data_IF_600828265833
#
_entry.id   IF_600828265833
#
_cell.length_a   1.000
_cell.length_b   1.000
_cell.length_c   1.000
_cell.angle_alpha   90.00
_cell.angle_beta   90.00
_cell.angle_gamma   90.00
#
_symmetry.space_group_name_H-M   'P 1'
#
loop_
_entity.id
_entity.type
_entity.pdbx_description
1 polymer ?
#
# COMPACT_ATOMS: atom_id res chain seq x y z
N UNK A 1 22.66 -49.26 -5.39
CA UNK A 1 21.68 -48.54 -4.83
C UNK A 1 20.88 -49.15 -3.52
N UNK A 2 20.81 -48.48 -2.68
CA UNK A 2 20.69 -49.02 -1.39
C UNK A 2 19.11 -48.63 -1.56
N UNK A 3 18.17 -49.69 -0.84
CA UNK A 3 16.52 -49.68 -0.78
C UNK A 3 16.62 -48.85 0.49
N UNK A 4 15.53 -47.96 0.44
CA UNK A 4 15.19 -47.11 1.47
C UNK A 4 14.46 -48.02 2.41
N UNK A 5 14.90 -48.02 3.68
CA UNK A 5 14.29 -48.97 4.78
C UNK A 5 12.83 -48.67 5.01
N UNK A 6 12.18 -49.60 5.03
CA UNK A 6 10.62 -50.00 4.95
C UNK A 6 9.91 -48.77 5.63
N UNK A 7 10.73 -48.74 7.18
CA UNK A 7 10.06 -47.92 8.41
C UNK A 7 10.32 -46.15 7.48
N UNK A 8 10.55 -45.74 6.74
CA UNK A 8 11.01 -44.64 6.14
C UNK A 8 9.43 -44.55 5.27
N UNK A 9 9.25 -45.22 4.35
CA UNK A 9 7.88 -45.33 3.57
C UNK A 9 6.61 -45.19 4.73
N UNK A 10 6.72 -46.07 5.79
CA UNK A 10 5.58 -45.98 6.78
C UNK A 10 5.86 -44.24 7.85
N UNK A 11 6.63 -43.65 7.73
CA UNK A 11 6.77 -42.86 8.30
C UNK A 11 6.24 -41.53 7.03
N UNK A 12 6.30 -41.99 5.87
CA UNK A 12 6.30 -40.76 4.90
C UNK A 12 4.57 -40.63 4.95
N UNK A 13 4.01 -42.07 5.02
CA UNK A 13 2.92 -42.67 4.90
C UNK A 13 2.08 -41.86 5.85
N UNK A 14 2.29 -42.17 7.08
CA UNK A 14 1.72 -41.24 7.93
C UNK A 14 1.59 -40.05 8.06
N UNK A 15 2.78 -39.21 8.04
CA UNK A 15 2.92 -37.82 7.50
C UNK A 15 2.07 -37.30 6.80
N UNK A 16 1.75 -37.87 5.58
CA UNK A 16 1.00 -37.32 4.19
C UNK A 16 -0.23 -37.83 4.97
N UNK A 17 -0.72 -38.54 5.50
CA UNK A 17 -1.89 -38.65 5.93
C UNK A 17 -2.33 -37.77 7.19
N UNK A 18 -1.33 -37.61 8.00
CA UNK A 18 -1.47 -36.32 8.91
C UNK A 18 -1.83 -35.37 8.39
N UNK A 19 -0.97 -34.87 7.81
CA UNK A 19 -1.59 -33.63 6.88
C UNK A 19 -3.05 -33.25 5.71
N UNK A 20 -2.66 -34.60 5.21
CA UNK A 20 -4.08 -34.93 4.65
C UNK A 20 -5.93 -34.48 5.71
N UNK A 21 -5.65 -35.14 6.55
CA UNK A 21 -6.57 -35.15 7.74
C UNK A 21 -6.74 -34.00 8.21
N UNK A 22 -5.29 -32.98 8.57
CA UNK A 22 -5.64 -32.16 8.94
C UNK A 22 -5.99 -30.67 7.92
N UNK A 23 -5.73 -30.90 7.03
CA UNK A 23 -6.08 -29.92 5.57
C UNK A 23 -7.86 -30.67 5.58
N UNK A 24 -8.40 -31.74 5.55
CA UNK A 24 -9.94 -31.62 5.54
C UNK A 24 -10.70 -31.15 6.86
N UNK A 25 -9.98 -31.33 7.82
CA UNK A 25 -10.42 -31.01 9.15
C UNK A 25 -10.71 -29.58 9.42
N UNK A 26 -9.86 -28.40 8.85
CA UNK A 26 -9.15 -27.11 9.08
C UNK A 26 -10.16 -26.65 8.03
N UNK A 27 -10.69 -27.45 6.36
CA UNK A 27 -11.58 -27.40 5.46
C UNK A 27 -12.96 -27.48 5.79
N UNK A 28 -13.34 -28.24 6.68
CA UNK A 28 -14.53 -28.51 7.28
C UNK A 28 -15.02 -27.79 8.92
N UNK A 29 -13.99 -27.09 9.49
CA UNK A 29 -13.93 -26.28 10.44
C UNK A 29 -14.15 -24.76 10.05
N UNK A 30 -13.60 -24.38 9.29
CA UNK A 30 -13.75 -23.13 9.14
C UNK A 30 -13.74 -22.40 7.84
N UNK A 31 -14.90 -21.92 7.77
CA UNK A 31 -15.75 -21.25 6.63
C UNK A 31 -14.94 -20.05 5.78
N UNK A 32 -15.14 -20.15 4.55
CA UNK A 32 -14.65 -19.42 3.81
C UNK A 32 -14.43 -17.62 4.13
N UNK A 33 -13.57 -16.98 4.06
CA UNK A 33 -13.76 -15.67 4.38
C UNK A 33 -14.07 -14.87 2.95
N UNK A 34 -14.70 -15.39 2.15
CA UNK A 34 -15.61 -14.53 1.04
C UNK A 34 -16.77 -14.22 1.17
N UNK A 35 -17.45 -14.60 2.75
CA UNK A 35 -18.06 -13.97 2.34
C UNK A 35 -18.52 -12.43 2.83
N UNK A 36 -18.98 -11.74 1.95
CA UNK A 36 -19.05 -10.24 1.94
C UNK A 36 -20.37 -9.76 2.54
N UNK A 37 -20.12 -8.90 4.15
CA UNK A 37 -20.98 -8.45 5.06
C UNK A 37 -22.06 -7.73 3.99
N UNK A 38 -23.15 -7.40 4.61
CA UNK A 38 -24.73 -6.75 4.28
C UNK A 38 -24.63 -5.50 3.62
N UNK A 39 -23.55 -4.76 4.38
CA UNK A 39 -23.19 -3.34 3.73
C UNK A 39 -22.42 -3.29 2.18
N UNK A 40 -21.92 -4.08 1.67
CA UNK A 40 -20.79 -4.30 1.02
C UNK A 40 -22.07 -5.19 -0.17
N UNK A 41 -22.99 -5.79 0.08
CA UNK A 41 -23.72 -6.25 -0.63
C UNK A 41 -24.76 -5.52 -1.44
N UNK A 42 -25.18 -4.83 -0.65
CA UNK A 42 -26.05 -3.54 -0.42
C UNK A 42 -26.19 -2.38 -1.50
N UNK A 43 -24.32 -1.97 -1.50
CA UNK A 43 -23.47 -1.26 -2.64
C UNK A 43 -23.60 -1.87 -3.55
N UNK A 44 -23.25 -2.88 -4.26
CA UNK A 44 -22.54 -4.04 -5.21
C UNK A 44 -24.11 -3.65 -5.64
N UNK A 45 -25.52 -4.32 -5.39
CA UNK A 45 -26.66 -4.11 -5.24
C UNK A 45 -27.23 -3.10 -6.12
N UNK A 46 -26.98 -2.19 -5.75
CA UNK A 46 -26.99 -0.84 -6.21
C UNK A 46 -26.41 -0.18 -7.40
N UNK A 47 -25.37 -1.24 -7.36
CA UNK A 47 -24.34 -0.64 -8.69
C UNK A 47 -24.62 -1.49 -9.93
N UNK A 48 -25.12 -2.62 -9.79
CA UNK A 48 -25.85 -3.90 -10.90
C UNK A 48 -27.00 -3.40 -11.40
N UNK A 49 -28.17 -2.59 -10.21
CA UNK A 49 -29.26 -2.34 -10.50
C UNK A 49 -29.48 -0.88 -11.39
N UNK A 50 -28.58 -0.38 -11.68
CA UNK A 50 -28.65 1.18 -12.29
C UNK A 50 -27.18 1.14 -13.15
N UNK A 51 -27.74 2.19 -14.20
CA UNK A 51 -26.43 2.45 -15.03
C UNK A 51 -26.22 4.20 -15.02
N UNK A 52 -27.25 4.71 -13.86
CA UNK A 52 -27.07 5.97 -13.79
C UNK A 52 -25.64 6.20 -13.07
N UNK A 53 -25.15 7.98 -13.85
CA UNK A 53 -23.63 8.24 -13.24
C UNK A 53 -24.24 8.46 -11.32
N UNK A 54 -23.00 8.62 -10.53
CA UNK A 54 -22.98 8.26 -9.46
C UNK A 54 -23.63 7.77 -8.44
N UNK A 55 -23.91 6.65 -8.94
CA UNK A 55 -24.62 5.40 -8.26
C UNK A 55 -23.89 5.01 -7.47
N UNK A 56 -22.40 4.77 -7.63
CA UNK A 56 -21.52 4.44 -6.14
C UNK A 56 -21.21 5.23 -5.10
N UNK A 57 -21.86 6.54 -5.52
CA UNK A 57 -21.89 7.40 -3.91
C UNK A 57 -23.19 7.97 -3.91
N UNK A 58 -23.72 6.72 -2.74
CA UNK A 58 -25.00 7.12 -2.37
C UNK A 58 -25.37 8.41 -1.20
N UNK A 59 -24.31 9.49 -0.93
CA UNK A 59 -24.12 10.70 -0.05
C UNK A 59 -23.74 11.94 -1.14
N UNK A 60 -23.10 11.59 -2.37
CA UNK A 60 -22.47 12.87 -2.92
C UNK A 60 -21.54 13.19 -2.18
N UNK A 61 -20.58 12.56 -1.82
CA UNK A 61 -19.47 12.85 -1.14
C UNK A 61 -18.29 13.25 -2.13
N UNK A 62 -17.77 14.64 -1.94
CA UNK A 62 -16.79 14.66 -2.78
C UNK A 62 -15.29 14.31 -2.24
N UNK A 63 -14.63 13.56 -3.44
CA UNK A 63 -13.75 12.92 -3.34
C UNK A 63 -12.46 13.31 -4.14
N UNK A 64 -11.52 14.10 -3.75
CA UNK A 64 -10.10 14.40 -4.46
C UNK A 64 -9.11 12.61 -4.55
N UNK A 65 -9.25 12.59 -5.85
CA UNK A 65 -8.27 11.59 -6.25
C UNK A 65 -6.75 12.06 -6.65
N UNK A 66 -5.76 11.24 -6.24
CA UNK A 66 -4.60 11.50 -6.24
C UNK A 66 -3.58 10.06 -6.96
N UNK A 67 -3.45 10.28 -8.60
CA UNK A 67 -3.26 9.24 -9.17
C UNK A 67 -1.31 8.87 -9.42
N UNK A 68 -0.93 8.34 -9.58
CA UNK A 68 0.49 8.58 -10.36
C UNK A 68 0.12 7.47 -11.58
N UNK A 69 -0.51 6.79 -12.11
CA UNK A 69 -0.76 6.51 -13.13
C UNK A 69 -2.09 5.95 -13.63
N UNK A 70 -2.27 5.69 -14.53
CA UNK A 70 -4.00 5.35 -15.18
C UNK A 70 -3.89 3.87 -15.50
N UNK A 71 -5.38 3.60 -15.40
CA UNK A 71 -6.19 2.27 -15.29
C UNK A 71 -7.55 2.89 -16.32
N UNK A 72 -7.35 1.90 -17.37
CA UNK A 72 -8.59 2.18 -18.82
C UNK A 72 -10.16 1.61 -17.47
N UNK A 73 -10.05 1.29 -16.45
CA UNK A 73 -11.27 1.07 -15.47
C UNK A 73 -11.21 2.23 -14.63
N UNK A 74 -10.65 3.62 -14.44
CA UNK A 74 -10.90 4.43 -13.89
C UNK A 74 -12.27 5.23 -14.51
N UNK A 75 -12.02 5.36 -15.76
CA UNK A 75 -12.75 6.06 -16.52
C UNK A 75 -14.67 5.82 -15.95
N UNK A 76 -15.05 4.37 -15.42
CA UNK A 76 -15.69 3.35 -15.37
C UNK A 76 -15.91 4.24 -13.65
N UNK A 77 -14.83 3.95 -12.91
CA UNK A 77 -14.64 4.66 -11.63
C UNK A 77 -15.19 5.80 -11.47
N UNK A 78 -14.83 6.99 -11.96
CA UNK A 78 -15.54 8.33 -12.31
C UNK A 78 -16.58 8.48 -12.49
N UNK A 79 -17.72 7.41 -13.26
CA UNK A 79 -18.98 7.36 -13.54
C UNK A 79 -19.51 7.03 -12.55
N UNK A 80 -18.78 6.07 -12.10
CA UNK A 80 -19.78 5.99 -10.38
C UNK A 80 -19.98 6.43 -9.47
N UNK A 81 -18.83 7.12 -8.77
CA UNK A 81 -18.43 8.29 -8.40
C UNK A 81 -19.04 9.60 -8.49
N UNK A 82 -19.27 9.74 -9.91
CA UNK A 82 -20.30 11.12 -10.47
C UNK A 82 -19.54 12.13 -10.64
N UNK A 83 -19.27 12.55 -11.77
CA UNK A 83 -18.73 13.89 -12.22
C UNK A 83 -18.42 15.14 -11.82
N UNK A 84 -19.25 15.25 -10.95
CA UNK A 84 -19.45 16.85 -10.19
C UNK A 84 -18.98 16.31 -9.02
N UNK A 85 -18.81 15.10 -8.70
CA UNK A 85 -17.93 14.33 -7.00
C UNK A 85 -16.86 14.04 -7.68
N UNK A 86 -16.49 14.05 -8.39
CA UNK A 86 -15.13 13.53 -9.00
C UNK A 86 -14.09 14.82 -8.94
N UNK A 87 -12.47 14.93 -8.32
CA UNK A 87 -11.58 16.16 -8.58
C UNK A 87 -10.52 14.79 -9.14
N UNK A 88 -10.03 14.99 -9.95
CA UNK A 88 -8.87 14.39 -10.26
C UNK A 88 -7.41 14.81 -10.45
N UNK A 89 -6.32 14.70 -9.71
CA UNK A 89 -4.81 15.24 -9.43
C UNK A 89 -4.31 14.21 -9.79
N UNK A 90 -3.64 14.13 -11.16
CA UNK A 90 -2.57 13.51 -11.91
C UNK A 90 -1.41 14.00 -11.83
N UNK A 91 -0.20 13.11 -11.16
CA UNK A 91 1.34 13.18 -11.48
C UNK A 91 1.87 11.91 -11.66
N UNK A 92 2.92 12.55 -12.91
CA UNK A 92 3.66 11.59 -13.99
C UNK A 92 5.27 12.51 -13.83
N UNK A 93 6.14 11.43 -13.76
CA UNK A 93 7.36 11.62 -14.04
C UNK A 93 7.87 10.33 -15.12
N UNK A 94 8.01 9.91 -15.79
CA UNK A 94 8.18 9.42 -16.95
C UNK A 94 7.72 9.58 -17.83
N UNK A 95 8.23 10.54 -18.86
CA UNK A 95 8.01 10.80 -20.26
C UNK A 95 6.67 10.61 -20.78
N UNK A 96 6.26 9.08 -21.02
CA UNK A 96 5.19 8.71 -21.34
C UNK A 96 3.70 9.11 -20.85
N UNK A 97 3.53 8.62 -19.62
CA UNK A 97 2.22 8.76 -18.68
C UNK A 97 1.60 9.94 -18.83
N UNK A 98 2.17 10.89 -19.50
CA UNK A 98 1.77 12.34 -20.17
C UNK A 98 0.62 11.97 -21.47
N UNK A 99 1.15 10.97 -22.56
CA UNK A 99 0.60 10.36 -23.75
C UNK A 99 -0.95 9.90 -22.81
N UNK A 100 -0.44 8.89 -21.96
CA UNK A 100 -1.65 7.91 -21.49
C UNK A 100 -2.70 9.26 -20.99
N UNK A 101 -2.17 10.13 -19.85
CA UNK A 101 -2.68 10.55 -19.18
C UNK A 101 -3.57 11.94 -19.95
N UNK A 102 -2.90 12.45 -20.67
CA UNK A 102 -3.66 13.41 -22.17
C UNK A 102 -4.58 12.49 -22.72
N UNK A 103 -4.83 11.39 -22.62
CA UNK A 103 -5.94 10.30 -23.91
C UNK A 103 -7.08 10.02 -22.70
N UNK A 104 -6.34 10.15 -21.22
CA UNK A 104 -7.33 9.77 -20.05
C UNK A 104 -8.18 11.44 -20.06
N UNK A 105 -8.00 12.35 -20.22
CA UNK A 105 -7.75 13.52 -19.94
C UNK A 105 -8.76 14.32 -21.17
N UNK A 106 -8.82 13.56 -22.03
CA UNK A 106 -9.53 13.96 -23.10
C UNK A 106 -11.23 12.85 -23.14
N UNK A 107 -10.99 12.22 -21.87
CA UNK A 107 -12.08 10.97 -22.28
C UNK A 107 -13.10 11.60 -20.22
N UNK A 108 -12.38 11.89 -19.53
CA UNK A 108 -12.71 11.90 -18.03
C UNK A 108 -13.35 13.11 -18.27
N UNK A 109 -14.65 13.09 -17.75
CA UNK A 109 -15.85 14.52 -17.75
C UNK A 109 -15.37 15.05 -16.16
N UNK A 110 -15.04 14.70 -15.51
CA UNK A 110 -14.60 15.62 -13.78
C UNK A 110 -13.56 16.71 -14.06
N UNK A 111 -13.56 17.16 -12.66
CA UNK A 111 -12.27 18.23 -12.96
C UNK A 111 -11.06 17.70 -12.34
N UNK A 112 -10.41 18.07 -13.03
CA UNK A 112 -9.00 17.31 -13.24
C UNK A 112 -7.56 18.56 -13.19
N UNK A 113 -6.80 18.24 -12.40
CA UNK A 113 -5.77 18.75 -12.44
C UNK A 113 -4.29 17.89 -13.07
N UNK A 114 -3.26 17.86 -14.28
CA UNK A 114 -2.37 17.26 -14.27
C UNK A 114 -0.64 18.05 -14.01
N UNK A 115 -0.15 17.37 -12.85
CA UNK A 115 1.25 18.01 -13.00
C UNK A 115 2.31 16.90 -13.35
N UNK A 116 3.26 17.25 -14.19
CA UNK A 116 4.11 16.98 -15.35
C UNK A 116 5.62 16.71 -14.24
N UNK A 117 6.00 16.01 -13.52
CA UNK A 117 7.81 15.90 -13.44
C UNK A 117 8.22 16.25 -14.36
N UNK A 118 9.24 17.08 -14.99
CA UNK A 118 10.52 17.28 -15.77
C UNK A 118 11.16 16.12 -15.18
N UNK A 119 11.54 15.49 -16.66
CA UNK A 119 12.79 14.19 -16.54
C UNK A 119 13.49 14.45 -15.22
N UNK A 120 13.80 13.08 -14.63
CA UNK A 120 14.90 12.95 -13.58
C UNK A 120 15.97 13.03 -14.91
N UNK A 121 16.56 14.04 -15.27
CA UNK A 121 17.57 14.09 -15.76
C UNK A 121 18.71 13.28 -15.12
N UNK A 122 19.75 12.70 -16.14
CA UNK A 122 21.23 12.02 -15.97
C UNK A 122 21.67 12.80 -14.74
N UNK A 123 21.28 13.33 -13.24
CA UNK A 123 21.77 13.72 -12.82
C UNK A 123 22.81 12.58 -11.77
N UNK A 124 24.28 12.45 -11.99
CA UNK A 124 25.35 12.12 -11.56
C UNK A 124 25.01 12.21 -10.08
N UNK A 125 24.72 11.11 -9.24
CA UNK A 125 24.37 11.19 -7.76
C UNK A 125 25.36 11.81 -7.53
N UNK A 126 25.05 12.76 -6.42
CA UNK A 126 26.04 13.44 -5.87
C UNK A 126 26.36 12.20 -4.78
N UNK A 127 27.88 12.39 -4.69
CA UNK A 127 28.70 11.58 -3.63
C UNK A 127 27.75 11.16 -2.46
N UNK A 128 27.61 9.76 -2.05
CA UNK A 128 26.71 10.01 -0.94
C UNK A 128 26.03 11.42 -0.21
N UNK A 129 24.38 11.60 -0.73
CA UNK A 129 23.86 12.28 0.24
C UNK A 129 22.40 11.06 0.84
N UNK A 130 22.49 11.33 1.88
CA UNK A 130 21.13 10.76 2.59
C UNK A 130 20.48 10.89 2.44
N UNK A 131 18.93 10.25 2.56
CA UNK A 131 17.46 10.23 2.40
C UNK A 131 17.10 12.27 2.09
N UNK A 132 16.88 12.70 1.00
CA UNK A 132 16.02 13.11 0.98
C UNK A 132 14.39 12.73 0.59
N UNK A 133 13.46 12.68 1.74
CA UNK A 133 12.14 12.34 1.36
C UNK A 133 11.71 12.64 -0.09
N UNK A 134 10.96 11.54 -0.68
CA UNK A 134 10.33 11.73 -2.17
C UNK A 134 9.51 12.83 -2.40
N UNK A 135 10.16 14.21 -3.04
CA UNK A 135 9.79 15.29 -3.47
C UNK A 135 8.10 15.30 -4.26
N UNK A 136 8.29 13.95 -4.60
CA UNK A 136 6.51 13.55 -5.46
C UNK A 136 5.63 13.82 -4.74
N UNK A 137 5.56 13.66 -3.72
CA UNK A 137 4.47 13.37 -2.73
C UNK A 137 3.83 15.11 -2.38
N UNK A 138 5.23 16.09 -2.24
CA UNK A 138 4.27 17.16 -2.06
C UNK A 138 3.64 18.24 -3.15
N UNK A 139 3.89 17.76 -4.27
CA UNK A 139 3.51 17.73 -5.84
C UNK A 139 2.16 17.53 -5.76
N UNK A 140 1.70 16.79 -5.33
CA UNK A 140 0.39 15.62 -5.79
C UNK A 140 -0.83 16.22 -5.09
N UNK A 141 -0.47 17.30 -3.78
CA UNK A 141 -1.17 17.63 -2.41
C UNK A 141 -1.19 19.53 -3.09
N UNK A 142 -0.89 19.89 -3.90
CA UNK A 142 -0.53 20.92 -4.29
C UNK A 142 -1.95 21.82 -4.58
N UNK A 143 -2.87 20.91 -5.79
CA UNK A 143 -4.06 21.40 -5.63
C UNK A 143 -5.22 21.35 -4.59
N UNK A 144 -5.09 20.52 -3.60
CA UNK A 144 -6.02 19.93 -2.64
C UNK A 144 -5.03 21.15 -1.69
N UNK A 145 -4.19 21.58 -1.71
CA UNK A 145 -4.24 22.91 -0.56
C UNK A 145 -4.37 24.38 -1.16
N UNK A 146 -4.78 24.33 -2.19
CA UNK A 146 -4.94 25.48 -2.69
C UNK A 146 -6.61 26.05 -3.53
N UNK A 147 -6.98 24.86 -3.03
CA UNK A 147 -8.66 24.65 -3.41
C UNK A 147 -9.64 25.30 -2.26
N UNK A 148 -10.41 26.07 -2.62
CA UNK A 148 -11.60 25.99 -1.42
C UNK A 148 -12.52 25.01 -1.98
N UNK A 149 -12.76 24.19 -2.45
CA UNK A 149 -13.45 23.33 -2.70
C UNK A 149 -13.37 22.43 -1.05
N UNK A 150 -14.58 22.07 -0.40
CA UNK A 150 -14.23 20.96 0.53
C UNK A 150 -14.68 19.82 -0.11
N UNK A 151 -13.69 19.10 0.01
CA UNK A 151 -13.70 17.41 -0.17
C UNK A 151 -13.85 16.66 1.06
N UNK A 152 -14.32 15.88 1.22
CA UNK A 152 -15.07 14.73 2.13
C UNK A 152 -13.67 13.61 2.54
N UNK A 153 -13.54 13.11 0.94
CA UNK A 153 -12.79 11.87 1.22
C UNK A 153 -11.23 12.46 0.10
N UNK A 154 -10.36 11.71 0.23
CA UNK A 154 -9.19 11.94 -0.52
C UNK A 154 -8.53 10.34 -0.65
N UNK A 155 -8.24 9.81 -2.28
CA UNK A 155 -8.06 8.89 -2.68
C UNK A 155 -6.62 8.77 -3.70
N UNK A 156 -6.00 8.13 -2.70
CA UNK A 156 -4.14 8.06 -3.14
C UNK A 156 -4.10 6.40 -4.42
N UNK A 157 -3.82 6.84 -5.17
CA UNK A 157 -3.23 5.37 -6.08
C UNK A 157 -2.26 5.41 -6.82
N UNK A 158 -1.22 4.03 -6.53
CA UNK A 158 -0.16 3.91 -6.66
C UNK A 158 0.32 2.55 -7.95
N UNK A 159 0.41 3.05 -9.42
CA UNK A 159 0.89 1.63 -10.00
C UNK A 159 -0.01 0.42 -9.74
N UNK A 160 -1.03 0.59 -9.75
CA UNK A 160 -2.39 -1.00 -8.68
C UNK A 160 -2.82 -0.91 -9.81
N UNK A 161 -3.58 -2.07 -10.25
CA UNK A 161 -4.95 -2.86 -10.82
C UNK A 161 -5.73 -2.79 -10.00
N UNK A 162 -6.93 -2.36 -10.28
CA UNK A 162 -7.91 -2.09 -9.36
C UNK A 162 -9.22 -2.62 -10.27
N UNK A 163 -10.41 -2.75 -9.30
CA UNK A 163 -11.63 -3.11 -9.47
C UNK A 163 -12.31 -1.60 -8.74
N UNK A 164 -13.03 -0.96 -9.62
CA UNK A 164 -13.87 0.30 -9.29
C UNK A 164 -15.11 0.28 -8.06
N UNK A 165 -15.56 -1.42 -8.03
CA UNK A 165 -16.54 -1.12 -7.23
C UNK A 165 -15.47 -1.56 -5.85
N UNK A 166 -14.38 -2.07 -6.00
CA UNK A 166 -13.46 -2.60 -4.51
C UNK A 166 -13.32 -0.95 -4.12
N UNK A 167 -12.59 -0.02 -5.04
CA UNK A 167 -12.26 1.18 -4.38
C UNK A 167 -13.39 2.43 -3.93
N UNK A 168 -14.39 1.78 -4.45
CA UNK A 168 -16.52 2.29 -4.03
C UNK A 168 -16.01 1.90 -2.42
N UNK A 169 -16.14 0.60 -2.37
CA UNK A 169 -15.97 -0.01 -0.88
C UNK A 169 -15.06 0.59 0.03
N UNK A 170 -13.60 0.75 -0.28
CA UNK A 170 -13.06 1.28 0.44
C UNK A 170 -13.24 2.55 0.66
N UNK A 171 -13.95 3.29 0.17
CA UNK A 171 -14.54 4.95 0.27
C UNK A 171 -15.71 5.08 1.08
N UNK A 172 -16.28 4.38 0.80
CA UNK A 172 -18.03 4.56 1.21
C UNK A 172 -18.74 3.22 2.69
N UNK A 173 -17.60 2.25 2.48
CA UNK A 173 -17.89 0.75 2.72
C UNK A 173 -17.14 0.35 4.45
N UNK A 174 -15.86 1.39 4.16
CA UNK A 174 -14.74 0.34 5.32
C UNK A 174 -15.45 0.70 6.34
N UNK A 175 -14.98 0.28 7.29
CA UNK A 175 -15.81 0.60 8.83
C UNK A 175 -16.74 1.29 9.37
N UNK A 176 -17.76 0.71 8.91
CA UNK A 176 -19.05 1.46 8.87
C UNK A 176 -19.59 1.48 10.15
N UNK A 177 -20.33 2.20 10.68
CA UNK A 177 -21.30 2.88 11.64
C UNK A 177 -22.60 2.16 11.48
N UNK A 178 -23.53 2.13 12.66
CA UNK A 178 -25.17 1.98 12.71
C UNK A 178 -25.93 2.87 11.66
N UNK A 179 -25.43 3.89 11.07
CA UNK A 179 -25.98 5.01 10.04
C UNK A 179 -25.28 4.44 8.59
N UNK A 180 -24.65 3.51 8.57
CA UNK A 180 -24.07 2.99 7.25
C UNK A 180 -22.56 4.22 6.71
N UNK A 181 -21.92 4.80 7.56
CA UNK A 181 -21.07 6.28 7.35
C UNK A 181 -20.00 5.49 7.68
N UNK A 182 -19.03 5.17 6.98
CA UNK A 182 -17.53 4.54 6.49
C UNK A 182 -16.65 5.59 7.81
N UNK A 183 -16.33 4.99 8.89
CA UNK A 183 -15.43 5.55 10.18
C UNK A 183 -13.50 5.59 9.55
N UNK A 184 -13.46 6.21 9.41
CA UNK A 184 -11.71 6.08 9.18
C UNK A 184 -11.00 7.01 8.97
N UNK A 185 -9.63 7.10 9.52
CA UNK A 185 -9.21 8.45 9.32
C UNK A 185 -7.94 7.70 8.04
N UNK A 186 -7.52 7.12 8.16
CA UNK A 186 -6.68 6.29 6.90
C UNK A 186 -7.41 5.04 6.84
N UNK A 187 -7.76 4.27 5.53
CA UNK A 187 -7.46 3.10 5.08
C UNK A 187 -7.01 2.41 3.93
N UNK A 188 -6.18 1.41 3.93
CA UNK A 188 -5.70 0.78 2.55
C UNK A 188 -6.08 -0.29 2.08
N UNK A 189 -6.20 -0.60 0.42
CA UNK A 189 -6.31 -1.62 -0.03
C UNK A 189 -5.15 -2.62 0.37
N UNK A 190 -5.28 -3.85 0.35
CA UNK A 190 -4.47 -4.39 0.66
C UNK A 190 -3.74 -5.19 -0.81
N UNK A 191 -2.64 -4.91 -1.43
CA UNK A 191 -1.93 -5.15 -2.38
C UNK A 191 -1.44 -6.42 -2.63
N UNK A 192 -1.44 -6.75 -3.68
CA UNK A 192 -0.92 -8.33 -4.21
C UNK A 192 -0.08 -8.19 -5.34
N UNK A 193 0.97 -8.24 -5.09
CA UNK A 193 2.20 -8.66 -6.57
C UNK A 193 1.64 -10.55 -7.13
N UNK A 194 1.92 -10.72 -6.45
CA UNK A 194 1.10 -12.19 -6.93
C UNK A 194 0.00 -12.84 -5.99
N UNK A 195 -1.00 -13.44 -6.47
CA UNK A 195 -2.25 -14.04 -5.52
C UNK A 195 -2.24 -14.88 -4.12
N UNK A 196 -1.11 -14.76 -3.75
CA UNK A 196 -0.70 -15.06 -2.28
C UNK A 196 0.44 -14.25 -1.64
N UNK A 197 1.39 -13.72 -2.33
CA UNK A 197 2.21 -12.76 -1.80
C UNK A 197 2.12 -10.96 -1.86
N UNK A 198 1.68 -10.90 -0.64
CA UNK A 198 1.16 -9.43 0.13
C UNK A 198 2.62 -8.62 -0.34
N UNK A 199 1.83 -7.50 -1.06
CA UNK A 199 3.24 -6.06 -1.77
C UNK A 199 3.11 -4.99 -1.07
N UNK A 200 4.19 -4.16 -1.28
CA UNK A 200 4.17 -2.88 -1.05
C UNK A 200 4.52 -2.58 0.72
N UNK A 201 5.01 -3.88 1.48
CA UNK A 201 4.88 -3.43 2.61
C UNK A 201 6.10 -2.35 3.40
N UNK A 202 6.26 -1.62 2.46
CA UNK A 202 7.33 -0.40 2.99
C UNK A 202 7.26 0.42 4.46
N UNK A 203 5.57 0.89 4.32
CA UNK A 203 5.13 1.79 5.23
C UNK A 203 3.83 0.92 6.14
N UNK A 204 3.39 -0.33 5.61
CA UNK A 204 2.57 -0.88 6.67
C UNK A 204 3.36 -1.57 7.78
N UNK A 205 2.33 -1.17 8.79
CA UNK A 205 3.02 -1.63 10.05
C UNK A 205 1.25 -2.24 10.92
N UNK A 206 1.87 -2.87 12.02
CA UNK A 206 0.50 -3.67 12.48
C UNK A 206 -0.10 -2.82 13.41
N UNK A 207 -1.06 -2.81 14.49
CA UNK A 207 -1.64 -2.27 15.44
C UNK A 207 -0.51 -1.66 16.22
N UNK A 208 0.17 -2.29 16.72
CA UNK A 208 1.15 -1.84 17.83
C UNK A 208 2.58 -1.16 17.13
N UNK A 209 2.40 -0.95 15.61
CA UNK A 209 3.06 -0.20 15.11
C UNK A 209 4.94 -1.41 14.29
N UNK A 210 4.72 -2.38 15.03
CA UNK A 210 5.35 -3.29 14.13
C UNK A 210 5.59 -4.04 12.60
N UNK A 211 6.79 -4.19 12.12
CA UNK A 211 6.84 -4.08 10.74
C UNK A 211 6.09 -5.29 10.30
N UNK A 212 5.89 -5.92 9.14
CA UNK A 212 5.23 -7.16 8.63
C UNK A 212 6.24 -8.42 8.80
N UNK A 213 5.38 -9.62 8.82
CA UNK A 213 6.04 -10.71 8.99
C UNK A 213 6.62 -10.96 7.12
N UNK A 214 6.56 -12.20 7.23
CA UNK A 214 6.75 -13.04 5.99
C UNK A 214 5.18 -12.58 5.11
N UNK A 215 5.52 -12.28 3.75
CA UNK A 215 4.78 -11.38 2.70
C UNK A 215 3.45 -12.68 2.23
N UNK A 216 3.07 -13.93 3.49
CA UNK A 216 2.36 -14.72 3.06
C UNK A 216 1.09 -14.58 4.18
N UNK A 217 0.23 -15.21 4.09
CA UNK A 217 -0.77 -14.81 5.44
C UNK A 217 -0.28 -15.67 6.59
N UNK A 218 -0.34 -14.75 7.61
CA UNK A 218 -1.07 -13.70 8.22
C UNK A 218 -0.85 -12.00 7.60
N UNK A 219 0.27 -12.50 6.82
CA UNK A 219 1.16 -11.50 6.89
C UNK A 219 2.12 -10.13 8.00
N UNK A 220 1.02 -10.01 8.96
CA UNK A 220 1.47 -9.53 10.15
C UNK A 220 2.67 -10.66 10.79
N UNK A 221 3.68 -10.00 11.80
CA UNK A 221 4.17 -10.87 12.65
C UNK A 221 3.47 -11.38 13.68
N UNK A 222 4.02 -12.04 14.64
CA UNK A 222 3.07 -12.67 15.74
C UNK A 222 3.40 -11.90 17.10
N UNK A 223 4.37 -11.09 16.73
CA UNK A 223 4.67 -10.26 18.08
C UNK A 223 3.80 -9.47 18.91
N UNK A 224 4.58 -9.00 20.17
CA UNK A 224 3.39 -8.19 21.02
C UNK A 224 1.88 -8.91 21.07
N UNK A 225 1.03 -8.06 21.26
CA UNK A 225 -0.26 -8.73 20.76
C UNK A 225 -0.69 -9.75 19.57
N UNK A 226 0.04 -9.33 18.67
CA UNK A 226 -0.40 -10.03 16.98
C UNK A 226 -1.69 -9.68 17.21
N UNK A 227 -2.50 -8.27 17.30
CA UNK A 227 -3.49 -8.30 17.53
C UNK A 227 -3.97 -7.90 15.41
N UNK A 228 -3.57 -7.69 14.66
CA UNK A 228 -3.55 -7.57 13.48
C UNK A 228 -3.58 -8.58 12.72
N UNK A 229 -2.70 -9.64 13.15
CA UNK A 229 -2.64 -10.65 12.68
C UNK A 229 -3.81 -11.42 12.89
N UNK A 230 -4.14 -11.73 14.31
CA UNK A 230 -5.04 -12.42 14.42
C UNK A 230 -6.75 -11.57 13.78
N UNK A 231 -6.66 -10.53 14.00
CA UNK A 231 -7.81 -10.07 12.98
C UNK A 231 -8.13 -10.36 11.63
N UNK A 232 -7.12 -10.01 10.81
CA UNK A 232 -6.83 -10.98 9.62
C UNK A 232 -7.19 -12.25 9.66
N UNK A 233 -6.38 -13.50 10.40
CA UNK A 233 -6.89 -14.69 10.76
C UNK A 233 -8.59 -14.63 11.10
N UNK A 234 -9.14 -13.99 11.57
CA UNK A 234 -10.49 -14.27 12.07
C UNK A 234 -11.50 -13.59 10.87
N UNK A 235 -10.79 -13.25 9.98
CA UNK A 235 -11.57 -12.44 9.01
C UNK A 235 -12.69 -11.42 9.11
N UNK A 236 -12.13 -10.34 9.98
CA UNK A 236 -12.54 -9.18 10.58
C UNK A 236 -12.78 -8.31 9.74
N UNK A 237 -13.65 -7.22 8.69
CA UNK A 237 -13.79 -6.71 8.06
C UNK A 237 -12.95 -5.47 7.80
N UNK A 238 -12.54 -5.15 9.02
CA UNK A 238 -11.49 -4.25 8.76
C UNK A 238 -10.39 -4.69 9.75
N UNK A 239 -8.95 -4.48 9.76
CA UNK A 239 -8.04 -4.47 10.42
C UNK A 239 -7.55 -3.76 10.90
N UNK A 240 -7.29 -2.97 12.60
CA UNK A 240 -6.10 -2.26 12.74
C UNK A 240 -4.96 -2.42 13.08
N UNK A 241 -4.49 -1.16 12.24
CA UNK A 241 -2.59 -0.62 11.64
C UNK A 241 -2.56 0.71 12.28
N UNK A 242 -1.15 0.75 12.56
CA UNK A 242 -0.64 1.98 12.97
C UNK A 242 -0.45 2.49 11.91
N UNK A 243 -0.27 1.91 10.97
CA UNK A 243 -0.37 2.70 9.45
C UNK A 243 -0.30 1.67 8.14
N UNK A 244 -0.47 2.14 6.99
CA UNK A 244 -0.76 1.01 5.88
C UNK A 244 -0.21 2.85 4.72
N UNK A 245 0.76 1.41 3.66
CA UNK A 245 0.16 2.17 2.31
C UNK A 245 0.22 0.95 1.82
N UNK A 246 -0.26 1.45 0.06
CA UNK A 246 0.35 0.37 -0.81
C UNK A 246 -0.42 1.03 -1.86
N UNK A 247 -1.01 0.10 -2.50
CA UNK A 247 -1.29 0.57 -4.36
C UNK A 247 -2.57 1.56 -4.20
N UNK A 248 -3.47 1.60 -2.97
CA UNK A 248 -4.48 2.72 -3.20
C UNK A 248 -4.52 2.98 -1.69
N UNK A 249 -4.89 4.08 -1.31
CA UNK A 249 -5.51 4.08 0.28
C UNK A 249 -6.38 5.34 0.13
N UNK A 250 -8.00 5.30 1.16
CA UNK A 250 -8.18 6.55 1.30
C UNK A 250 -8.02 7.32 2.58
N UNK A 251 -8.53 8.04 2.42
CA UNK A 251 -7.99 9.33 3.77
C UNK A 251 -9.34 10.04 3.65
N UNK A 252 -9.71 10.30 5.10
CA UNK A 252 -10.98 10.78 5.69
C UNK A 252 -10.13 13.19 5.08
N UNK A 253 -10.25 13.87 4.79
CA UNK A 253 -10.35 14.99 4.16
C UNK A 253 -9.85 15.81 4.99
N UNK A 254 -10.89 15.66 5.80
CA UNK A 254 -10.37 17.21 7.28
C UNK A 254 -9.03 16.71 7.99
N UNK A 255 -8.95 15.67 7.58
CA UNK A 255 -7.16 15.27 8.31
C UNK A 255 -6.04 15.59 7.66
N UNK A 256 -6.48 16.14 6.37
CA UNK A 256 -5.29 17.24 5.80
C UNK A 256 -5.25 18.76 5.58
N UNK A 257 -6.14 18.95 6.59
CA UNK A 257 -7.03 20.46 6.47
C UNK A 257 -5.38 20.59 7.54
N UNK A 258 -4.55 21.85 7.05
CA UNK A 258 -3.36 22.65 8.03
C UNK A 258 -3.70 23.42 8.75
N UNK A 259 -3.61 23.34 9.64
CA UNK A 259 -3.75 24.96 10.83
C UNK A 259 -2.99 25.55 10.02
N UNK A 260 -3.12 26.76 8.86
CA UNK A 260 -3.17 28.09 8.76
C UNK A 260 -1.54 28.37 8.71
N UNK A 261 -0.64 27.58 7.40
CA UNK A 261 0.69 27.73 7.15
C UNK A 261 0.72 27.81 5.37
N UNK A 262 2.14 28.51 4.88
CA UNK A 262 1.61 29.40 3.49
C UNK A 262 2.51 27.90 2.71
N UNK A 263 2.17 28.05 1.29
CA UNK A 263 2.79 27.37 0.09
C UNK A 263 3.11 27.97 -1.22
N UNK A 264 4.09 27.29 -1.84
CA UNK A 264 4.39 28.32 -3.45
C UNK A 264 5.07 26.78 -4.01
N UNK A 265 5.18 26.80 -5.61
CA UNK A 265 4.71 25.90 -6.61
C UNK A 265 6.16 26.06 -7.68
N UNK A 266 5.70 25.36 -8.47
CA UNK A 266 6.10 25.47 -9.90
C UNK A 266 6.93 24.23 -10.89
N UNK A 267 7.31 24.18 -12.09
CA UNK A 267 6.30 23.24 -12.83
C UNK A 267 6.99 22.50 -14.04
N UNK A 268 6.61 21.71 -15.32
CA UNK A 268 6.79 21.94 -16.36
C UNK A 268 7.14 20.31 -17.24
N UNK A 269 6.49 19.95 -17.98
CA UNK A 269 6.83 18.84 -19.32
C UNK A 269 8.09 18.88 -20.03
N UNK A 270 8.45 18.05 -21.07
CA UNK A 270 8.42 16.35 -21.37
C UNK A 270 7.73 16.23 -23.23
N UNK A 271 9.09 15.21 -22.91
CA UNK A 271 8.30 13.76 -24.17
C UNK A 271 9.41 12.95 -24.85
N UNK A 272 9.39 11.76 -24.75
CA UNK A 272 8.70 10.54 -24.65
C UNK A 272 9.37 9.07 -24.44
N UNK A 273 9.02 7.62 -23.85
CA UNK A 273 9.89 6.91 -23.96
C UNK A 273 9.22 5.06 -23.67
N UNK A 274 7.96 4.99 -24.34
CA UNK A 274 6.80 3.55 -23.98
C UNK A 274 6.79 2.85 -22.83
N UNK A 275 5.81 2.93 -21.99
CA UNK A 275 5.79 1.91 -21.08
C UNK A 275 4.19 1.31 -20.89
N UNK A 276 4.29 -0.01 -20.42
CA UNK A 276 3.07 -0.69 -20.74
C UNK A 276 1.70 -1.04 -19.45
N UNK A 277 0.58 -1.42 -19.07
CA UNK A 277 0.17 -2.00 -18.37
C UNK A 277 0.25 -3.45 -18.99
N UNK A 278 0.25 -4.27 -17.45
CA UNK A 278 -0.34 -5.77 -17.39
C UNK A 278 -1.51 -5.65 -17.66
N UNK A 279 -1.44 -6.53 -18.98
CA UNK A 279 -3.03 -6.34 -19.88
C UNK A 279 -3.76 -7.58 -19.10
N UNK A 280 -5.24 -7.28 -19.14
CA UNK A 280 -6.29 -8.19 -18.34
C UNK A 280 -5.66 -9.78 -19.15
N UNK A 281 -4.92 -10.09 -18.48
CA UNK A 281 -5.05 -11.85 -17.72
C UNK A 281 -6.74 -12.17 -17.26
N UNK A 282 -7.65 -11.86 -18.61
CA UNK A 282 -9.04 -13.05 -18.06
C UNK A 282 -9.14 -13.39 -16.68
N UNK A 283 -9.36 -12.48 -15.58
CA UNK A 283 -9.03 -13.73 -14.21
C UNK A 283 -10.20 -14.97 -14.57
N UNK A 284 -9.67 -16.11 -14.63
CA UNK A 284 -10.88 -17.50 -15.04
C UNK A 284 -11.45 -17.56 -13.87
N UNK A 285 -12.09 -16.69 -13.15
CA UNK A 285 -12.00 -16.91 -11.66
C UNK A 285 -10.75 -17.19 -10.67
N UNK A 286 -10.89 -16.52 -9.98
CA UNK A 286 -10.28 -16.65 -8.73
C UNK A 286 -11.03 -17.92 -7.98
N UNK A 287 -11.39 -18.97 -8.59
CA UNK A 287 -12.29 -19.88 -8.06
C UNK A 287 -10.84 -21.43 -7.28
N UNK A 288 -9.73 -20.57 -7.31
CA UNK A 288 -8.94 -21.66 -6.31
C UNK A 288 -8.33 -20.84 -5.03
N UNK A 289 -8.55 -19.18 -5.10
CA UNK A 289 -8.45 -18.59 -4.18
C UNK A 289 -8.85 -19.38 -2.66
N UNK A 290 -10.63 -20.00 -2.91
CA UNK A 290 -11.30 -20.41 -1.62
C UNK A 290 -10.67 -21.79 -1.23
N UNK A 291 -9.73 -22.36 -2.30
CA UNK A 291 -8.60 -23.29 -1.92
C UNK A 291 -8.10 -23.10 -1.12
N UNK A 292 -7.05 -22.54 -1.11
CA UNK A 292 -5.65 -21.85 -1.09
C UNK A 292 -6.08 -21.10 0.16
N UNK A 293 -7.31 -20.51 0.48
CA UNK A 293 -7.30 -19.33 1.63
C UNK A 293 -7.59 -20.35 2.83
N UNK A 294 -8.49 -21.54 2.57
CA UNK A 294 -8.63 -22.55 3.68
C UNK A 294 -7.21 -23.00 4.31
N UNK A 295 -6.40 -23.32 3.44
CA UNK A 295 -4.92 -24.18 3.69
C UNK A 295 -4.48 -22.95 4.86
N UNK A 296 -4.17 -21.84 3.67
CA UNK A 296 -3.60 -20.45 4.47
C UNK A 296 -3.83 -20.70 6.33
N UNK A 297 -4.54 -20.40 6.70
CA UNK A 297 -4.84 -20.94 8.30
C UNK A 297 -3.67 -21.70 9.02
N UNK A 298 -3.33 -22.83 8.64
CA UNK A 298 -2.41 -23.70 8.50
C UNK A 298 -1.01 -23.59 8.30
N UNK A 299 -0.81 -22.76 7.51
CA UNK A 299 0.67 -21.83 6.88
C UNK A 299 0.89 -20.82 8.42
N UNK A 300 -0.37 -20.42 8.64
CA UNK A 300 0.61 -19.37 9.97
C UNK A 300 0.92 -19.34 11.14
N UNK A 301 0.95 -21.07 11.58
CA UNK A 301 1.72 -21.54 12.46
C UNK A 301 3.37 -21.86 11.93
N UNK A 302 3.05 -22.31 10.98
CA UNK A 302 4.78 -22.36 9.83
C UNK A 302 5.19 -20.71 9.85
N UNK A 303 4.46 -20.14 9.05
CA UNK A 303 4.86 -18.45 9.46
C UNK A 303 5.50 -18.28 10.39
N UNK A 304 4.68 -18.35 11.58
CA UNK A 304 5.16 -17.53 12.41
C UNK A 304 6.68 -18.39 13.03
N UNK A 305 6.72 -19.44 13.45
CA UNK A 305 7.76 -20.29 14.16
C UNK A 305 9.41 -19.64 12.87
N UNK A 306 8.99 -19.39 11.68
CA UNK A 306 9.75 -18.92 10.56
C UNK A 306 9.93 -17.31 10.58
N UNK A 307 9.15 -16.63 11.04
CA UNK A 307 9.28 -14.97 11.44
C UNK A 307 10.44 -15.09 12.78
N UNK A 308 9.86 -15.70 13.84
CA UNK A 308 11.21 -16.42 14.65
C UNK A 308 12.15 -16.79 14.59
N UNK A 309 12.29 -17.52 13.57
CA UNK A 309 13.04 -17.80 13.26
C UNK A 309 14.55 -16.77 12.48
N UNK A 310 14.03 -15.95 11.48
CA UNK A 310 14.40 -15.64 10.60
C UNK A 310 14.49 -13.31 11.42
N UNK A 311 13.66 -13.23 12.92
CA UNK A 311 14.01 -12.50 13.47
C UNK A 311 13.32 -10.88 12.67
N UNK A 312 11.88 -11.49 12.28
CA UNK A 312 10.92 -10.33 11.93
C UNK A 312 10.08 -10.78 13.26
N UNK A 313 9.32 -9.64 13.51
CA UNK A 313 9.17 -8.28 12.60
C UNK A 313 10.80 -7.39 13.21
N UNK A 314 11.38 -6.88 12.26
CA UNK A 314 12.71 -6.08 12.33
C UNK A 314 12.38 -4.55 13.55
N UNK A 315 12.97 -4.78 14.16
CA UNK A 315 13.15 -3.60 15.65
C UNK A 315 13.60 -2.77 14.67
N UNK A 316 12.39 -1.74 15.19
CA UNK A 316 12.16 -0.02 14.56
C UNK A 316 11.99 1.15 15.56
N UNK A 317 13.16 1.61 15.66
CA UNK A 317 13.30 2.81 16.71
C UNK A 317 12.04 3.47 17.19
N UNK A 318 11.50 4.33 16.06
CA UNK A 318 10.61 4.65 15.85
C UNK A 318 8.95 4.40 15.95
N UNK A 319 8.75 3.33 16.38
CA UNK A 319 7.92 2.63 16.61
C UNK A 319 6.95 3.32 17.51
N UNK A 320 7.93 3.87 18.77
CA UNK A 320 7.35 4.50 20.01
C UNK A 320 7.07 5.59 20.18
N UNK A 321 7.67 6.25 18.92
CA UNK A 321 7.42 7.65 18.86
C UNK A 321 6.41 8.48 19.13
N UNK A 322 5.68 9.53 20.02
CA UNK A 322 4.93 10.30 19.66
C UNK A 322 5.03 11.89 19.37
N UNK A 323 4.40 12.36 18.72
CA UNK A 323 4.89 13.41 17.59
C UNK A 323 5.19 14.48 18.54
N UNK A 324 6.21 15.46 18.76
CA UNK A 324 6.24 16.77 19.61
C UNK A 324 7.13 16.35 20.94
N UNK A 325 6.93 15.08 21.21
CA UNK A 325 8.26 15.00 22.20
C UNK A 325 9.62 14.71 21.81
N UNK A 326 10.52 15.01 22.77
CA UNK A 326 12.10 15.47 22.53
C UNK A 326 12.47 13.42 22.41
N UNK A 327 12.95 13.26 21.10
CA UNK A 327 13.81 11.71 21.05
C UNK A 327 15.45 11.76 20.17
N UNK A 328 16.17 10.87 21.02
CA UNK A 328 17.42 10.61 20.52
C UNK A 328 17.49 9.66 18.86
N UNK A 329 17.79 10.17 18.12
CA UNK A 329 18.21 9.65 16.60
C UNK A 329 19.39 9.61 16.51
N UNK A 330 19.68 8.10 15.94
CA UNK A 330 20.95 7.29 15.38
C UNK A 330 21.49 8.24 13.91
N UNK A 331 21.58 8.92 13.69
CA UNK A 331 21.89 10.03 11.94
C UNK A 331 23.11 9.75 11.42
N UNK A 332 23.39 9.18 10.28
CA UNK A 332 24.45 9.54 9.87
C UNK A 332 24.88 11.08 9.30
N UNK A 333 25.82 11.49 10.36
CA UNK A 333 26.72 13.45 9.60
C UNK A 333 27.35 12.85 8.53
N UNK A 334 27.22 13.51 7.70
CA UNK A 334 28.44 14.07 6.79
C UNK A 334 29.41 14.90 7.32
N UNK A 335 30.33 14.77 7.20
CA UNK A 335 31.40 15.60 7.43
C UNK A 335 31.99 16.49 5.51
N UNK A 336 32.75 17.58 5.16
CA UNK A 336 33.35 17.83 4.39
C UNK A 336 34.33 16.94 3.26
N UNK A 337 34.58 16.44 2.06
CA UNK A 337 35.19 15.75 1.15
C UNK A 337 34.92 13.92 1.50
N UNK A 338 33.15 13.84 1.95
CA UNK A 338 32.19 12.77 1.89
C UNK A 338 32.75 11.68 2.66
N UNK A 339 33.45 12.15 4.06
CA UNK A 339 33.52 11.42 4.82
C UNK A 339 32.19 11.87 6.14
N UNK A 340 32.11 10.98 7.05
CA UNK A 340 30.72 10.70 7.91
C UNK A 340 31.22 9.93 9.31
N UNK A 341 30.24 9.83 10.31
CA UNK A 341 30.01 9.23 11.05
C UNK A 341 28.37 9.25 11.69
N UNK A 342 27.99 8.07 12.24
CA UNK A 342 26.63 8.13 12.86
C UNK A 342 26.79 9.12 14.34
N UNK A 343 26.18 9.96 14.30
CA UNK A 343 25.88 10.86 15.91
C UNK A 343 24.61 10.51 16.33
N UNK A 344 24.08 10.15 17.61
CA UNK A 344 22.93 10.45 18.38
C UNK A 344 22.79 11.84 18.27
N UNK A 345 21.62 12.82 17.73
CA UNK A 345 20.52 13.98 18.08
C UNK A 345 19.64 13.86 18.55
N UNK A 346 19.63 14.82 19.43
CA UNK A 346 17.78 15.25 19.83
C UNK A 346 17.71 15.82 18.47
N UNK A 347 16.45 15.61 18.54
CA UNK A 347 15.04 15.99 17.75
C UNK A 347 13.71 15.53 18.41
N UNK A 348 12.87 16.79 17.81
CA UNK A 348 11.37 16.52 17.92
C UNK A 348 11.01 15.61 17.12
N UNK A 349 9.87 14.61 17.99
CA UNK A 349 9.45 13.26 17.06
C UNK A 349 8.22 14.06 16.22
N UNK A 350 8.34 13.22 15.07
CA UNK A 350 7.04 13.70 14.15
C UNK A 350 5.93 12.70 13.67
N UNK A 351 5.18 12.98 13.02
CA UNK A 351 4.32 12.49 13.01
C UNK A 351 4.53 11.25 11.04
N UNK A 352 5.62 11.58 10.88
CA UNK A 352 6.11 10.42 9.48
C UNK A 352 7.36 9.56 10.06
N UNK A 353 7.98 9.51 10.99
CA UNK A 353 9.05 8.70 11.63
C UNK A 353 8.68 7.42 11.96
N UNK A 354 7.99 6.71 12.26
CA UNK A 354 7.31 5.52 12.47
C UNK A 354 7.57 5.12 11.39
N UNK A 355 7.75 5.57 9.89
CA UNK A 355 7.60 4.58 8.97
C UNK A 355 9.42 3.99 8.45
N UNK A 356 10.02 4.48 9.82
CA UNK A 356 11.40 4.41 9.60
C UNK A 356 12.14 2.59 9.19
N UNK A 357 13.06 2.63 8.60
CA UNK A 357 13.96 1.53 8.65
C UNK A 357 15.53 1.79 8.42
N UNK A 358 16.35 1.49 9.21
CA UNK A 358 18.06 1.48 8.70
C UNK A 358 18.23 0.88 7.51
N UNK A 359 18.32 1.82 6.43
CA UNK A 359 18.80 1.12 5.16
C UNK A 359 18.93 1.84 4.14
N UNK A 360 19.91 2.38 3.46
CA UNK A 360 20.16 3.14 2.48
C UNK A 360 19.37 2.56 0.93
N UNK A 361 18.16 3.53 0.60
CA UNK A 361 17.72 2.89 -1.12
C UNK A 361 18.10 4.18 -1.64
N UNK A 362 18.39 4.40 -3.00
CA UNK A 362 19.17 5.45 -3.81
C UNK A 362 17.80 4.80 -5.06
N UNK A 363 17.64 6.14 -5.89
CA UNK A 363 16.83 6.20 -7.22
C UNK A 363 18.37 5.39 -8.59
N UNK A 364 18.09 4.64 -8.81
CA UNK A 364 19.13 4.13 -10.47
C UNK A 364 19.46 5.02 -11.19
N UNK A 365 20.09 6.04 -11.31
CA UNK A 365 20.27 7.01 -12.59
C UNK A 365 20.12 6.41 -13.57
N UNK A 366 19.87 7.08 -14.82
CA UNK A 366 19.72 6.63 -16.09
C UNK A 366 19.34 4.68 -16.32
N UNK A 367 18.25 4.69 -16.02
CA UNK A 367 17.40 3.34 -15.73
C UNK A 367 17.37 2.80 -17.30
N UNK A 368 18.16 1.52 -17.29
CA UNK A 368 17.46 0.64 -18.31
C UNK A 368 16.16 0.52 -18.83
N UNK A 369 15.34 -0.03 -19.87
CA UNK A 369 14.30 -0.66 -20.03
C UNK A 369 14.49 -1.74 -19.40
N UNK A 370 13.38 -2.16 -18.54
CA UNK A 370 13.72 -3.49 -17.86
C UNK A 370 14.30 -3.56 -16.58
N UNK A 371 15.18 -2.35 -16.13
CA UNK A 371 15.94 -2.01 -14.73
C UNK A 371 14.97 -2.05 -13.92
N UNK A 372 15.63 -2.30 -12.79
CA UNK A 372 14.80 -1.51 -11.33
C UNK A 372 15.14 -0.31 -11.05
N UNK A 373 14.34 0.67 -10.81
CA UNK A 373 13.95 1.98 -10.60
C UNK A 373 14.87 3.06 -9.04
N UNK A 374 15.29 1.38 -8.43
CA UNK A 374 15.95 2.28 -7.25
C UNK A 374 17.07 0.65 -6.99
N UNK A 375 18.08 1.38 -6.07
CA UNK A 375 18.85 0.49 -5.42
C UNK A 375 19.01 0.43 -4.22
N UNK A 376 19.46 -0.52 -3.37
CA UNK A 376 19.92 -0.49 -2.24
C UNK A 376 21.97 -0.45 -2.13
N UNK A 377 22.11 0.50 -1.31
CA UNK A 377 23.33 0.24 -0.80
C UNK A 377 23.96 0.33 0.58
N UNK A 378 24.72 -0.78 0.50
CA UNK A 378 25.42 -0.93 2.10
C UNK A 378 25.14 0.20 2.86
N UNK A 379 24.44 0.14 3.88
CA UNK A 379 24.66 0.70 4.98
C UNK A 379 26.21 1.35 5.30
N UNK A 380 26.98 2.06 5.44
CA UNK A 380 28.10 2.53 6.61
C UNK A 380 28.37 1.77 7.80
N UNK A 381 29.39 0.90 7.80
CA UNK A 381 29.66 -0.03 8.70
C UNK A 381 29.63 1.34 10.38
N UNK A 382 28.38 0.92 10.96
CA UNK A 382 28.76 1.58 12.77
C UNK A 382 30.10 0.82 13.13
N UNK A 383 31.27 1.34 13.40
CA UNK A 383 32.73 0.98 13.81
C UNK A 383 32.24 0.92 15.38
N UNK A 384 31.88 -0.29 15.85
CA UNK A 384 32.01 -0.30 17.17
C UNK A 384 32.69 0.32 17.82
N UNK A 385 33.09 1.23 18.87
CA UNK A 385 33.60 1.91 19.68
C UNK A 385 34.28 1.06 20.94
#
# INVERSE_FOLDING_TARGET
MASAPKHYYYYVYVFVWTIVSLSIVTWMLYPIYTRLLAHYLSLRAKLLNSDRPGRGNPRNEKVFMAATLYDPSGELFINLLGEDNAFLSLYENDSDGKVALQALEKRVACTKSILYGGHVICITPPPKLPFRVPRLATGLLNPLEKTTIHYDKNLYLNDVAFNPIDALELLFSTNVDDTVIAQYRAACAVDFINPFKFYDTYASRDSEGCSMGLPFLPWFSGSDSGQSGKDVLNGRDTVLVRSCWGGMVAFEAQSFRGGTGQKTEIAGTRLPARFRALQDINLPTLSWLWTTRRFERLSSIIHNIGNHLIGLPWYNPHREEVPGQNVEDTVFVTYDKGSGSFQTVERIARYDGFCGRQGLQVITPCREEGQKGWQTIPMPTLALA
#
